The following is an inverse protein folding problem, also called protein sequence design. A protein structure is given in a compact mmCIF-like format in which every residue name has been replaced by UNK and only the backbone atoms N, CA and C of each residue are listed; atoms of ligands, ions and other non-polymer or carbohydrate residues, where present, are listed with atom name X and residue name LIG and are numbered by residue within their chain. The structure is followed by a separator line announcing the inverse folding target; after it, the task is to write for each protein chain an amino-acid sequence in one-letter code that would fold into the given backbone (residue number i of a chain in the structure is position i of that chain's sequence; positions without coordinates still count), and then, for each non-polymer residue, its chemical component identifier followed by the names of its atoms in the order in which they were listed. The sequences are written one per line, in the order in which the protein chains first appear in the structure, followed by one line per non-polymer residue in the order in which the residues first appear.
data_IF_694312289542
#
_entry.id   IF_694312289542
#
_cell.length_a   1.000
_cell.length_b   1.000
_cell.length_c   1.000
_cell.angle_alpha   90.00
_cell.angle_beta   90.00
_cell.angle_gamma   90.00
#
_symmetry.space_group_name_H-M   'P 1'
#
loop_
_entity.id
_entity.type
_entity.pdbx_description
1 polymer ?
#
# COMPACT_ATOMS: atom_id res chain seq x y z
N UNK A 1 -17.52 -30.71 -51.38
CA UNK A 1 -17.69 -31.16 -50.34
C UNK A 1 -17.02 -30.93 -49.21
N UNK A 2 -16.20 -29.85 -48.89
CA UNK A 2 -14.39 -30.05 -47.89
C UNK A 2 -14.62 -29.18 -47.27
N UNK A 3 -15.43 -28.35 -47.01
CA UNK A 3 -15.54 -26.67 -46.22
C UNK A 3 -16.10 -26.55 -45.13
N UNK A 4 -16.72 -27.56 -44.23
CA UNK A 4 -17.21 -27.20 -43.14
C UNK A 4 -16.84 -28.29 -41.89
N UNK A 5 -15.65 -28.99 -41.90
CA UNK A 5 -15.68 -29.37 -40.26
C UNK A 5 -15.02 -28.51 -40.01
N UNK A 6 -14.41 -27.54 -40.01
CA UNK A 6 -13.01 -26.67 -39.08
C UNK A 6 -13.72 -26.08 -38.09
N UNK A 7 -14.97 -25.69 -37.81
CA UNK A 7 -15.39 -23.92 -37.11
C UNK A 7 -15.69 -24.78 -35.79
N UNK A 8 -15.94 -25.85 -35.22
CA UNK A 8 -16.24 -26.45 -33.94
C UNK A 8 -15.02 -26.54 -32.82
N UNK A 9 -13.99 -26.52 -32.87
CA UNK A 9 -13.18 -27.23 -32.09
C UNK A 9 -13.56 -25.90 -30.78
N UNK A 10 -13.99 -26.23 -29.98
CA UNK A 10 -14.26 -25.14 -28.37
C UNK A 10 -13.04 -24.84 -28.27
N UNK A 11 -13.33 -23.25 -27.68
CA UNK A 11 -11.71 -22.23 -27.81
C UNK A 11 -11.65 -23.12 -26.50
N UNK A 12 -11.86 -23.74 -25.48
CA UNK A 12 -11.51 -24.32 -24.35
C UNK A 12 -10.55 -25.43 -24.42
N UNK A 13 -10.46 -25.95 -25.04
CA UNK A 13 -9.90 -27.12 -25.67
C UNK A 13 -7.95 -26.78 -25.97
N UNK A 14 -8.11 -25.77 -26.98
CA UNK A 14 -6.99 -24.88 -27.47
C UNK A 14 -6.15 -24.01 -26.31
N UNK A 15 -6.87 -23.68 -25.10
CA UNK A 15 -6.51 -22.86 -24.42
C UNK A 15 -5.83 -23.84 -23.28
N UNK A 16 -6.57 -25.22 -22.71
CA UNK A 16 -5.93 -26.12 -22.09
C UNK A 16 -4.56 -26.34 -22.37
N UNK A 17 -4.66 -27.39 -23.97
CA UNK A 17 -3.33 -27.75 -23.94
C UNK A 17 -2.48 -26.73 -24.00
N UNK A 18 -2.50 -25.29 -24.63
CA UNK A 18 -1.61 -23.50 -23.85
C UNK A 18 -1.58 -23.59 -22.82
N UNK A 19 -2.30 -23.95 -22.34
CA UNK A 19 -1.92 -23.76 -20.17
C UNK A 19 -0.51 -25.00 -20.18
N UNK A 20 -1.42 -26.15 -20.39
CA UNK A 20 -0.64 -27.45 -19.99
C UNK A 20 1.08 -27.28 -20.80
N UNK A 21 0.68 -26.99 -22.14
CA UNK A 21 2.37 -26.82 -22.71
C UNK A 21 3.43 -25.99 -21.91
N UNK A 22 2.64 -25.10 -21.80
CA UNK A 22 3.16 -23.93 -20.25
C UNK A 22 3.59 -23.82 -18.74
N UNK A 23 3.35 -25.07 -18.79
CA UNK A 23 3.08 -25.22 -17.41
C UNK A 23 4.59 -26.63 -17.43
N UNK A 24 4.26 -27.98 -18.55
CA UNK A 24 5.49 -28.11 -18.64
C UNK A 24 6.96 -27.59 -19.34
N UNK A 25 6.73 -26.51 -19.85
CA UNK A 25 7.95 -25.83 -20.59
C UNK A 25 8.17 -24.54 -18.80
N UNK A 26 7.63 -24.67 -17.67
CA UNK A 26 8.34 -23.46 -17.26
C UNK A 26 9.83 -24.03 -16.06
N UNK A 27 10.36 -22.65 -15.69
CA UNK A 27 11.48 -23.08 -14.85
C UNK A 27 10.57 -23.34 -13.65
N UNK A 28 11.96 -23.79 -12.33
CA UNK A 28 11.34 -23.78 -11.29
C UNK A 28 10.86 -22.92 -10.34
N UNK A 29 11.70 -21.53 -10.77
CA UNK A 29 11.10 -19.97 -10.08
C UNK A 29 9.74 -19.91 -10.66
N UNK A 30 9.37 -20.33 -12.03
CA UNK A 30 7.72 -19.74 -12.63
C UNK A 30 6.95 -21.26 -12.13
N UNK A 31 7.34 -22.54 -11.60
CA UNK A 31 6.11 -22.89 -10.54
C UNK A 31 6.04 -22.53 -9.53
N UNK A 32 6.71 -21.98 -8.72
CA UNK A 32 7.33 -21.30 -7.10
C UNK A 32 5.90 -20.57 -7.25
N UNK A 33 6.67 -19.17 -8.16
CA UNK A 33 5.39 -18.55 -8.56
C UNK A 33 3.82 -18.28 -9.04
N UNK A 34 3.95 -19.23 -9.70
CA UNK A 34 2.51 -19.65 -10.04
C UNK A 34 1.62 -20.58 -8.72
N UNK A 35 2.33 -21.09 -7.75
CA UNK A 35 1.61 -21.47 -6.65
C UNK A 35 1.46 -20.39 -5.50
N UNK A 36 2.39 -19.54 -5.29
CA UNK A 36 2.21 -18.53 -4.74
C UNK A 36 1.17 -17.08 -5.10
N UNK A 37 1.44 -16.56 -6.46
CA UNK A 37 0.09 -16.29 -6.86
C UNK A 37 -1.51 -16.78 -6.47
N UNK A 38 -1.48 -18.14 -6.53
CA UNK A 38 -2.64 -18.86 -6.56
C UNK A 38 -3.37 -18.68 -4.95
N UNK A 39 -2.35 -18.72 -3.63
CA UNK A 39 -2.72 -18.74 -2.58
C UNK A 39 -3.01 -17.37 -2.18
N UNK A 40 -4.55 -17.27 -1.86
CA UNK A 40 -5.07 -15.61 -1.46
C UNK A 40 -4.27 -15.26 -0.25
N UNK A 41 -4.15 -15.80 0.74
CA UNK A 41 -3.21 -15.18 2.26
C UNK A 41 -2.36 -14.85 1.50
N UNK A 42 -1.20 -15.82 0.91
CA UNK A 42 -0.01 -15.14 0.25
C UNK A 42 0.16 -13.74 -0.38
N UNK A 43 -0.55 -13.82 -0.97
CA UNK A 43 -0.92 -12.19 -1.76
C UNK A 43 -1.85 -11.23 -0.98
N UNK A 44 -2.80 -11.90 -0.16
CA UNK A 44 -2.73 -10.37 1.32
C UNK A 44 -1.32 -9.78 1.88
N UNK A 45 -0.71 -10.80 2.07
CA UNK A 45 0.67 -10.84 3.00
C UNK A 45 1.42 -9.66 2.01
N UNK A 46 1.88 -10.10 0.95
CA UNK A 46 2.51 -9.07 -0.21
C UNK A 46 2.04 -8.01 -0.30
N UNK A 47 0.58 -7.92 -0.36
CA UNK A 47 0.05 -6.77 -0.64
C UNK A 47 0.22 -5.69 0.66
N UNK A 48 0.16 -6.05 1.84
CA UNK A 48 0.31 -5.59 3.35
C UNK A 48 1.82 -5.03 3.11
N UNK A 49 2.96 -5.96 2.98
CA UNK A 49 3.89 -5.76 2.75
C UNK A 49 4.53 -4.35 1.52
N UNK A 50 4.03 -4.55 0.43
CA UNK A 50 3.82 -3.85 0.19
C UNK A 50 3.63 -2.27 0.57
N UNK A 51 2.30 -2.08 0.84
CA UNK A 51 1.77 -0.70 1.24
C UNK A 51 2.63 -0.42 2.42
N UNK A 52 3.00 -1.45 3.01
CA UNK A 52 4.32 -0.53 4.07
C UNK A 52 5.05 -0.01 3.75
N UNK A 53 5.88 -0.74 2.73
CA UNK A 53 7.47 -0.33 2.20
C UNK A 53 7.05 0.97 1.12
N UNK A 54 5.62 1.38 0.83
CA UNK A 54 5.42 2.47 -0.01
C UNK A 54 5.10 3.71 0.91
N UNK A 55 4.77 3.32 2.39
CA UNK A 55 4.52 3.85 3.76
C UNK A 55 5.16 4.54 3.71
N UNK A 56 6.43 3.75 3.96
CA UNK A 56 7.83 4.53 4.41
C UNK A 56 8.43 5.31 3.29
N UNK A 57 8.49 5.14 1.99
CA UNK A 57 9.10 5.63 0.96
C UNK A 57 8.63 7.22 0.78
N UNK A 58 6.88 7.30 1.30
CA UNK A 58 6.23 7.85 1.51
C UNK A 58 6.19 8.74 2.42
N UNK A 59 6.59 8.82 3.35
CA UNK A 59 6.92 9.34 5.25
C UNK A 59 7.02 10.55 5.10
N UNK A 60 7.69 11.33 4.46
CA UNK A 60 7.82 12.49 4.50
C UNK A 60 6.39 13.42 3.73
N UNK A 61 5.58 12.63 3.05
CA UNK A 61 4.09 12.87 2.33
C UNK A 61 3.41 12.15 3.51
N UNK A 62 3.21 11.34 4.29
CA UNK A 62 1.97 10.62 4.95
C UNK A 62 2.37 10.85 6.80
N UNK A 63 3.51 11.84 6.98
CA UNK A 63 3.56 12.04 8.10
C UNK A 63 4.70 13.55 8.37
N UNK A 64 3.95 14.35 8.06
CA UNK A 64 4.34 15.70 7.90
C UNK A 64 5.46 16.69 9.47
N UNK A 65 5.24 15.54 10.69
CA UNK A 65 6.28 15.85 12.11
C UNK A 65 7.46 14.60 11.75
N UNK A 66 8.30 15.66 11.74
CA UNK A 66 9.76 14.61 12.69
C UNK A 66 9.61 13.63 13.53
N UNK A 67 9.64 12.41 13.74
CA UNK A 67 9.30 11.88 15.43
C UNK A 67 10.28 12.02 16.56
N UNK A 68 11.61 12.38 15.72
CA UNK A 68 12.66 12.82 16.57
C UNK A 68 13.30 14.18 16.78
N UNK A 69 12.09 14.96 16.61
CA UNK A 69 12.08 16.17 16.49
C UNK A 69 12.66 16.66 17.70
N UNK A 70 13.31 17.92 17.79
CA UNK A 70 14.38 18.37 19.51
C UNK A 70 14.02 18.99 20.09
N UNK A 71 12.52 20.02 19.38
CA UNK A 71 11.27 20.50 20.17
C UNK A 71 10.30 19.47 20.73
N UNK A 72 9.88 18.68 20.85
CA UNK A 72 9.23 17.89 21.10
C UNK A 72 9.23 17.50 22.69
N UNK A 73 8.71 18.16 23.61
CA UNK A 73 8.99 18.28 25.29
C UNK A 73 8.20 16.55 25.61
N UNK A 74 9.38 16.07 26.55
CA UNK A 74 8.69 14.25 26.62
C UNK A 74 8.44 13.94 27.69
N UNK A 75 8.02 15.36 28.54
CA UNK A 75 7.26 14.79 29.99
C UNK A 75 5.95 15.79 29.82
N UNK A 76 5.63 15.93 28.74
CA UNK A 76 4.42 16.63 28.07
C UNK A 76 3.46 15.16 27.24
N UNK A 77 3.44 14.05 28.04
CA UNK A 77 3.06 13.11 27.17
C UNK A 77 1.81 12.89 27.40
N UNK A 78 0.83 13.68 28.34
CA UNK A 78 -0.42 13.57 28.81
C UNK A 78 -1.39 14.93 28.44
N UNK A 79 -0.80 15.47 27.39
CA UNK A 79 -1.29 17.34 27.58
C UNK A 79 -2.69 17.22 27.25
N UNK A 80 -3.32 18.45 27.81
CA UNK A 80 -4.53 18.48 26.98
C UNK A 80 -4.60 18.31 25.24
N UNK A 81 -5.80 18.15 24.63
CA UNK A 81 -5.54 17.24 23.30
C UNK A 81 -5.21 19.13 22.84
N UNK A 82 -4.54 19.34 22.02
CA UNK A 82 -4.70 21.01 21.17
C UNK A 82 -5.10 20.43 19.73
N UNK A 83 -6.77 20.87 19.42
CA UNK A 83 -6.90 20.56 18.14
C UNK A 83 -6.69 21.88 16.87
N UNK A 84 -6.22 21.33 16.01
CA UNK A 84 -5.38 21.81 14.44
C UNK A 84 -6.53 23.29 14.16
N UNK A 85 -5.94 24.18 13.96
CA UNK A 85 -6.68 25.46 13.38
C UNK A 85 -5.78 25.54 12.33
N UNK A 86 -7.09 26.79 11.08
CA UNK A 86 -6.57 26.66 9.72
C UNK A 86 -6.98 28.00 9.73
N UNK A 87 -7.75 28.69 10.64
CA UNK A 87 -7.84 30.78 10.70
C UNK A 87 -7.65 30.56 12.33
N UNK A 88 -6.45 31.99 12.40
CA UNK A 88 -6.19 32.66 13.83
C UNK A 88 -6.66 33.80 13.34
N UNK A 89 -6.34 34.79 14.36
CA UNK A 89 -6.04 36.48 14.10
C UNK A 89 -5.43 36.89 13.17
N UNK A 90 -4.16 36.17 13.21
CA UNK A 90 -2.99 36.08 11.79
C UNK A 90 -3.76 36.24 10.91
N UNK A 91 -4.64 35.26 10.53
CA UNK A 91 -4.78 34.98 9.33
C UNK A 91 -5.23 33.30 9.07
N UNK A 92 -5.47 33.36 7.98
CA UNK A 92 -4.98 31.45 7.39
C UNK A 92 -4.54 31.01 6.49
N UNK A 93 -4.48 29.51 6.74
CA UNK A 93 -3.48 29.00 6.16
C UNK A 93 -4.13 27.61 5.70
N UNK A 94 -3.87 27.19 4.69
CA UNK A 94 -3.92 25.81 4.45
C UNK A 94 -3.71 24.33 4.57
N UNK A 95 -2.54 25.05 5.42
CA UNK A 95 -1.81 23.64 6.43
C UNK A 95 -2.32 24.39 8.13
N UNK A 96 -2.79 22.92 8.10
CA UNK A 96 -3.56 23.13 9.88
C UNK A 96 -1.83 23.35 10.49
N UNK A 97 -2.32 24.21 11.61
CA UNK A 97 -1.32 24.44 12.51
C UNK A 97 -1.76 24.86 14.13
N UNK A 98 -0.98 24.30 15.14
CA UNK A 98 -1.09 24.59 16.39
C UNK A 98 -0.43 25.82 17.36
N UNK A 99 -0.56 26.22 18.05
CA UNK A 99 -0.58 27.71 19.01
C UNK A 99 0.66 26.43 20.08
N UNK A 100 1.35 27.56 20.26
CA UNK A 100 2.67 27.38 21.34
C UNK A 100 1.73 27.42 22.59
N UNK A 101 1.73 26.30 23.70
CA UNK A 101 1.24 27.03 24.85
C UNK A 101 2.37 26.45 25.71
N UNK A 102 2.54 27.67 26.95
CA UNK A 102 3.46 27.74 27.50
C UNK A 102 2.78 27.15 28.93
N UNK A 103 3.81 26.33 29.64
CA UNK A 103 3.12 25.92 31.00
C UNK A 103 3.99 26.51 31.90
N UNK A 104 3.10 27.32 32.46
CA UNK A 104 3.36 28.11 33.67
C UNK A 104 3.14 26.85 34.77
N UNK A 105 4.39 26.58 35.38
CA UNK A 105 4.54 25.59 36.68
C UNK A 105 3.95 26.34 37.88
N UNK A 106 2.68 26.46 38.13
CA UNK A 106 1.95 26.93 39.76
C UNK A 106 3.23 25.88 40.86
#
# INVERSE_FOLDING_TARGET
MTEQIQSDIPQNSMQDQKMKEAYFTASQGQLVWARFKKQRAAMIAATVLLVLIISGILAPFLSPYDPTIAGRDKDYLNGAPNIPMFCDKNGCSLRPFLHTIERERS
#
